data_IF_511024796394
#
_entry.id   IF_511024796394
#
_cell.length_a   1.000
_cell.length_b   1.000
_cell.length_c   1.000
_cell.angle_alpha   90.00
_cell.angle_beta   90.00
_cell.angle_gamma   90.00
#
_symmetry.space_group_name_H-M   'P 1'
#
loop_
_entity.id
_entity.type
_entity.pdbx_description
1 polymer ?
#
# COMPACT_ATOMS: atom_id res chain seq x y z
N UNK A 1 -4.08 11.08 -1.01
CA UNK A 1 -4.23 11.38 -0.06
C UNK A 1 -3.75 12.61 0.15
N UNK A 2 -5.25 13.82 0.70
CA UNK A 2 -4.70 14.81 1.27
C UNK A 2 -5.15 14.68 2.99
N UNK A 3 -4.47 15.36 2.87
CA UNK A 3 -3.60 15.84 4.98
C UNK A 3 -4.67 16.82 5.23
N UNK A 4 -5.40 16.91 6.34
CA UNK A 4 -6.54 17.69 6.47
C UNK A 4 -5.78 18.35 7.95
N UNK A 5 -4.88 18.60 8.47
CA UNK A 5 -4.50 18.79 9.49
C UNK A 5 -2.99 18.90 9.68
N UNK A 6 -2.06 18.97 8.29
CA UNK A 6 -0.98 19.16 8.39
C UNK A 6 0.15 19.49 9.46
N UNK A 7 -0.71 20.30 10.19
CA UNK A 7 0.29 21.73 11.37
C UNK A 7 0.19 20.60 12.52
N UNK A 8 0.06 19.54 12.53
CA UNK A 8 -0.15 18.46 13.93
C UNK A 8 0.25 17.23 13.62
N UNK A 9 -0.20 16.81 12.41
CA UNK A 9 0.44 15.57 12.61
C UNK A 9 1.30 14.87 10.71
N UNK A 10 2.00 14.17 11.10
CA UNK A 10 3.07 14.27 10.22
C UNK A 10 2.76 12.60 9.69
N UNK A 11 2.26 12.66 8.30
CA UNK A 11 2.65 10.92 7.95
C UNK A 11 3.75 10.25 7.78
N UNK A 12 4.74 11.17 7.13
CA UNK A 12 6.77 11.36 6.51
C UNK A 12 6.93 10.73 8.21
N UNK A 13 7.06 11.40 9.15
CA UNK A 13 7.71 11.36 9.87
C UNK A 13 8.29 9.95 10.69
N UNK A 14 7.24 9.04 10.49
CA UNK A 14 7.53 7.86 10.56
C UNK A 14 8.24 6.69 10.15
N UNK A 15 8.14 7.07 8.35
CA UNK A 15 8.70 6.84 7.45
C UNK A 15 9.72 7.35 7.06
N UNK A 16 10.10 8.40 6.69
CA UNK A 16 11.32 8.73 6.15
C UNK A 16 12.55 9.63 6.80
N UNK A 17 12.23 10.10 8.06
CA UNK A 17 12.70 10.09 9.11
C UNK A 17 13.46 11.72 9.26
N UNK A 18 13.14 12.75 8.22
CA UNK A 18 13.00 13.85 7.80
C UNK A 18 12.54 14.94 9.09
N UNK A 19 11.30 14.42 9.24
CA UNK A 19 10.94 15.23 10.39
C UNK A 19 10.45 14.37 11.51
N UNK A 20 10.14 14.99 12.89
CA UNK A 20 10.00 14.61 13.82
C UNK A 20 8.79 14.83 14.82
N UNK A 21 7.64 14.09 14.65
CA UNK A 21 6.55 14.86 15.57
C UNK A 21 6.76 14.60 17.20
N UNK A 22 6.75 15.56 17.69
CA UNK A 22 6.51 16.00 19.51
C UNK A 22 5.45 15.30 20.25
N UNK A 23 4.19 15.56 19.70
CA UNK A 23 3.39 15.16 20.69
C UNK A 23 2.06 13.96 19.47
N UNK A 24 1.85 12.61 20.26
CA UNK A 24 0.51 11.82 19.80
C UNK A 24 -0.39 13.13 18.91
N UNK A 25 -0.52 12.28 17.57
CA UNK A 25 -1.83 13.06 16.98
C UNK A 25 -2.01 11.82 16.02
N UNK A 26 -3.28 12.26 15.72
CA UNK A 26 -3.98 11.40 14.61
C UNK A 26 -4.64 12.30 13.59
N UNK A 27 -5.22 11.45 12.02
CA UNK A 27 -5.73 12.25 11.57
C UNK A 27 -6.54 11.68 10.73
N UNK A 28 -7.73 12.04 9.44
CA UNK A 28 -8.56 11.38 9.29
C UNK A 28 -7.81 11.34 7.78
N UNK A 29 -7.83 10.48 6.73
CA UNK A 29 -7.25 10.57 5.36
C UNK A 29 -8.65 9.82 4.64
N UNK A 30 -8.60 11.03 3.28
CA UNK A 30 -9.10 10.99 2.48
C UNK A 30 -8.15 10.76 0.88
N UNK A 31 -8.82 9.89 -0.24
CA UNK A 31 -7.95 9.75 -1.30
C UNK A 31 -8.76 9.23 -2.30
N UNK A 32 -7.97 9.40 -3.69
CA UNK A 32 -8.25 8.46 -4.86
C UNK A 32 -7.02 7.24 -5.17
N UNK A 33 -7.51 6.41 -5.45
CA UNK A 33 -6.44 4.98 -5.35
C UNK A 33 -6.68 4.71 -6.91
N UNK A 34 -5.64 4.30 -7.66
CA UNK A 34 -5.73 3.80 -8.96
C UNK A 34 -4.98 2.45 -8.78
N UNK A 35 -5.65 1.06 -9.11
CA UNK A 35 -4.69 -0.32 -9.33
C UNK A 35 -4.85 -0.15 -10.96
N UNK A 36 -3.43 -0.95 -11.46
CA UNK A 36 -3.42 -1.81 -12.50
C UNK A 36 -2.93 -3.22 -12.09
N UNK A 37 -3.29 -4.31 -11.97
CA UNK A 37 -2.65 -5.07 -11.36
C UNK A 37 -2.63 -6.56 -12.91
N UNK A 38 -1.94 -6.92 -13.05
CA UNK A 38 -1.31 -7.78 -14.30
C UNK A 38 -1.03 -9.27 -13.47
N UNK A 39 -1.84 -10.37 -13.72
CA UNK A 39 -0.64 -11.91 -13.62
C UNK A 39 -0.64 -12.78 -14.52
N UNK A 40 0.35 -13.35 -15.01
CA UNK A 40 -0.37 -14.49 -15.86
C UNK A 40 0.84 -15.90 -15.09
N UNK A 41 0.21 -16.45 -15.11
CA UNK A 41 0.83 -17.97 -15.50
C UNK A 41 1.36 -18.76 -16.41
N UNK A 42 2.40 -19.46 -16.89
CA UNK A 42 2.79 -19.81 -17.57
C UNK A 42 2.13 -21.07 -18.44
N UNK A 43 0.95 -21.71 -18.06
CA UNK A 43 0.36 -22.92 -18.09
C UNK A 43 -1.63 -22.09 -18.22
N UNK A 44 -1.24 -22.38 -16.73
CA UNK A 44 -2.83 -22.19 -16.47
C UNK A 44 -2.71 -21.76 -14.51
N UNK A 45 -3.74 -20.83 -14.60
CA UNK A 45 -3.88 -20.52 -12.34
C UNK A 45 -4.39 -21.65 -12.40
N UNK A 46 -5.46 -22.81 -12.73
CA UNK A 46 -5.71 -23.83 -12.01
C UNK A 46 -4.65 -25.18 -12.20
N UNK A 47 -3.98 -25.42 -10.99
CA UNK A 47 -2.85 -26.05 -11.31
C UNK A 47 -2.78 -27.54 -11.32
N UNK A 48 -2.15 -28.23 -12.60
CA UNK A 48 -2.51 -29.83 -13.06
C UNK A 48 -2.93 -30.80 -12.32
N UNK A 49 -2.23 -30.58 -10.89
CA UNK A 49 -3.19 -31.85 -9.96
C UNK A 49 -4.63 -31.41 -9.24
N UNK A 50 -5.43 -30.31 -9.44
CA UNK A 50 -6.25 -30.10 -9.12
C UNK A 50 -7.47 -30.88 -10.01
N UNK A 51 -8.02 -32.28 -9.96
CA UNK A 51 -9.07 -32.72 -10.55
C UNK A 51 -10.25 -32.01 -10.46
N UNK A 52 -10.66 -31.57 -9.48
CA UNK A 52 -12.08 -30.82 -9.67
C UNK A 52 -12.62 -30.18 -10.82
N UNK A 53 -13.16 -30.75 -11.39
CA UNK A 53 -14.05 -30.06 -12.39
C UNK A 53 -14.41 -28.17 -12.44
N UNK A 54 -15.04 -27.94 -10.80
CA UNK A 54 -15.47 -27.02 -10.60
C UNK A 54 -14.94 -25.52 -9.77
N UNK A 55 -13.37 -26.31 -10.20
CA UNK A 55 -12.53 -25.15 -9.55
C UNK A 55 -12.34 -23.60 -10.63
N UNK A 56 -12.81 -22.96 -9.93
CA UNK A 56 -12.66 -21.63 -10.34
C UNK A 56 -14.46 -21.43 -11.28
N UNK A 57 -15.29 -22.18 -10.98
CA UNK A 57 -16.31 -22.36 -11.86
C UNK A 57 -15.93 -23.73 -13.16
N UNK A 58 -14.83 -24.44 -13.14
CA UNK A 58 -14.55 -24.92 -14.86
C UNK A 58 -14.07 -23.67 -15.60
N UNK A 59 -13.56 -22.54 -15.20
CA UNK A 59 -12.59 -21.11 -15.68
C UNK A 59 -11.08 -22.46 -15.63
N UNK A 60 -10.71 -22.16 -17.13
CA UNK A 60 -9.85 -22.09 -17.49
C UNK A 60 -8.55 -20.86 -17.81
N UNK A 61 -7.82 -20.07 -17.25
CA UNK A 61 -7.32 -18.81 -17.86
C UNK A 61 -5.82 -19.15 -17.56
N UNK A 62 -5.07 -18.58 -18.30
CA UNK A 62 -3.34 -18.30 -17.73
C UNK A 62 -3.29 -16.75 -17.98
N UNK A 63 -4.11 -15.46 -17.95
CA UNK A 63 -4.02 -14.13 -16.86
C UNK A 63 -5.07 -13.67 -16.82
N UNK A 64 -4.66 -12.42 -15.67
CA UNK A 64 -5.78 -11.82 -15.03
C UNK A 64 -5.26 -10.37 -14.98
N UNK A 65 -5.99 -9.21 -15.54
CA UNK A 65 -5.50 -8.17 -15.31
C UNK A 65 -6.90 -7.46 -14.88
N UNK A 66 -6.50 -6.71 -13.55
CA UNK A 66 -7.65 -5.59 -13.05
C UNK A 66 -7.45 -4.39 -13.38
N UNK A 67 -7.81 -2.83 -13.82
CA UNK A 67 -7.78 -1.99 -13.59
C UNK A 67 -8.95 -1.39 -12.86
N UNK A 68 -8.84 -0.64 -11.59
CA UNK A 68 -9.66 -0.15 -11.13
C UNK A 68 -9.15 1.27 -10.37
N UNK A 69 -10.52 2.43 -10.24
CA UNK A 69 -10.22 3.44 -9.55
C UNK A 69 -11.35 3.39 -7.90
N UNK A 70 -10.44 4.08 -7.45
CA UNK A 70 -11.59 3.83 -5.90
C UNK A 70 -11.23 5.29 -5.19
N UNK A 71 -12.07 5.05 -4.23
CA UNK A 71 -12.52 6.30 -3.04
C UNK A 71 -11.87 5.47 -1.64
N UNK A 72 -10.87 6.29 -1.35
CA UNK A 72 -10.17 5.99 0.25
C UNK A 72 -10.82 6.66 0.94
N UNK A 73 -11.26 5.95 2.74
CA UNK A 73 -11.12 6.49 3.81
C UNK A 73 -10.57 6.12 4.63
N UNK A 74 -10.22 6.73 5.46
CA UNK A 74 -9.13 6.01 6.46
C UNK A 74 -9.13 6.94 7.66
N UNK A 75 -8.16 6.20 8.52
CA UNK A 75 -7.53 7.23 10.51
C UNK A 75 -6.27 6.81 10.01
N UNK A 76 -5.05 7.42 10.70
CA UNK A 76 -3.97 7.37 11.03
C UNK A 76 -3.50 8.32 12.27
N UNK A 77 -2.89 7.23 13.00
CA UNK A 77 -2.48 7.84 14.53
C UNK A 77 -1.45 7.25 14.68
N UNK A 78 -0.41 8.56 14.99
CA UNK A 78 0.94 8.61 15.61
C UNK A 78 1.27 8.62 17.34
N UNK A 79 1.11 7.77 18.14
CA UNK A 79 1.48 7.58 19.21
C UNK A 79 2.90 8.25 19.54
N UNK A 80 3.14 8.65 20.72
CA UNK A 80 4.81 9.52 20.89
C UNK A 80 4.35 9.06 22.52
N UNK A 81 5.28 8.39 22.70
CA UNK A 81 5.11 8.06 24.26
C UNK A 81 6.92 8.05 24.67
N UNK A 82 7.06 8.70 25.63
CA UNK A 82 8.23 9.26 26.45
C UNK A 82 9.39 9.99 26.08
N UNK A 83 8.46 11.04 24.74
CA UNK A 83 8.87 11.55 24.10
C UNK A 83 10.11 11.32 22.78
N UNK A 84 10.52 9.88 22.71
CA UNK A 84 11.18 8.93 22.35
C UNK A 84 11.09 7.91 21.30
N UNK A 85 10.10 7.28 21.99
CA UNK A 85 9.57 6.13 21.36
C UNK A 85 8.83 6.43 20.38
N UNK A 86 7.93 6.23 19.33
CA UNK A 86 6.58 6.37 18.31
C UNK A 86 6.27 5.13 17.80
N UNK A 87 4.84 4.97 17.78
CA UNK A 87 4.24 4.08 17.35
C UNK A 87 2.94 4.64 16.47
N UNK A 88 3.61 4.29 14.88
CA UNK A 88 2.39 4.96 14.12
C UNK A 88 1.27 3.64 13.53
N UNK A 89 0.29 3.40 13.15
CA UNK A 89 -1.18 2.93 12.90
C UNK A 89 -1.63 3.37 11.67
N UNK A 90 -2.65 2.92 10.90
CA UNK A 90 -2.97 3.50 9.78
C UNK A 90 -3.65 2.18 9.04
N UNK A 91 -5.25 2.73 8.98
CA UNK A 91 -5.78 2.16 8.68
C UNK A 91 -6.91 2.38 6.84
N UNK A 92 -6.53 1.96 6.51
CA UNK A 92 -7.47 3.12 5.35
C UNK A 92 -8.25 1.87 4.53
N UNK A 93 -9.24 1.92 4.15
CA UNK A 93 -10.41 1.32 3.48
C UNK A 93 -10.97 2.13 1.98
N UNK A 94 -11.04 1.09 1.05
CA UNK A 94 -11.08 1.78 -0.18
C UNK A 94 -12.40 0.84 -0.76
N UNK A 95 -13.60 1.73 -1.68
CA UNK A 95 -14.65 1.01 -2.71
C UNK A 95 -14.10 1.91 -4.03
N UNK A 96 -14.06 0.68 -5.06
CA UNK A 96 -13.81 1.47 -6.47
C UNK A 96 -14.67 0.51 -7.70
N UNK A 97 -14.89 0.85 -8.48
CA UNK A 97 -15.19 0.52 -9.77
C UNK A 97 -14.41 0.43 -10.48
N UNK A 98 -14.24 -0.56 -11.67
CA UNK A 98 -12.80 -0.93 -12.81
C UNK A 98 -13.38 -2.16 -13.39
N UNK A 99 -12.91 -2.84 -14.46
CA UNK A 99 -12.76 -3.94 -15.01
C UNK A 99 -11.68 -4.77 -14.38
N UNK A 100 -12.21 -6.42 -14.81
CA UNK A 100 -11.92 -7.56 -14.57
C UNK A 100 -11.54 -7.93 -15.77
N UNK A 101 -10.77 -8.40 -17.03
CA UNK A 101 -10.43 -9.03 -17.99
C UNK A 101 -9.77 -10.78 -17.29
N UNK A 102 -10.36 -11.62 -18.08
CA UNK A 102 -9.60 -12.91 -17.77
C UNK A 102 -9.46 -13.17 -19.31
N UNK A 103 -8.30 -14.25 -19.79
CA UNK A 103 -7.72 -14.52 -20.41
C UNK A 103 -7.38 -16.29 -20.51
N UNK A 104 -8.57 -16.75 -20.90
CA UNK A 104 -8.63 -18.04 -21.19
C UNK A 104 -7.37 -19.11 -21.63
N UNK A 105 -7.35 -20.26 -21.60
CA UNK A 105 -6.60 -20.87 -22.02
C UNK A 105 -6.99 -21.57 -23.70
N UNK A 106 -7.65 -21.23 -23.58
CA UNK A 106 -8.64 -21.35 -25.63
C UNK A 106 -8.41 -20.27 -25.98
N UNK A 107 -8.01 -19.27 -25.80
CA UNK A 107 -7.56 -17.78 -26.96
C UNK A 107 -9.00 -16.85 -26.37
N UNK A 108 -9.93 -17.35 -25.60
CA UNK A 108 -10.85 -16.34 -25.37
C UNK A 108 -10.75 -15.46 -24.18
N UNK A 109 -11.57 -14.47 -24.02
CA UNK A 109 -11.19 -13.26 -23.48
C UNK A 109 -12.83 -13.25 -22.53
N UNK A 110 -12.66 -12.44 -21.20
CA UNK A 110 -13.78 -12.27 -20.60
C UNK A 110 -14.11 -10.83 -19.78
N UNK A 111 -14.25 -9.96 -19.88
CA UNK A 111 -14.08 -8.75 -19.50
C UNK A 111 -15.64 -8.53 -18.59
N UNK A 112 -15.54 -7.92 -17.13
CA UNK A 112 -16.77 -7.63 -16.82
C UNK A 112 -16.35 -6.59 -15.48
N UNK A 113 -17.17 -5.80 -15.78
CA UNK A 113 -17.20 -4.02 -14.59
C UNK A 113 -17.58 -4.72 -13.52
N UNK A 114 -16.59 -4.57 -12.33
CA UNK A 114 -16.95 -4.84 -10.91
C UNK A 114 -16.57 -3.41 -10.10
N UNK A 115 -17.06 -4.39 -8.75
CA UNK A 115 -16.78 -3.16 -7.49
C UNK A 115 -15.86 -3.72 -7.04
N UNK A 116 -14.63 -3.34 -6.39
CA UNK A 116 -13.70 -3.88 -5.74
C UNK A 116 -13.56 -2.93 -4.11
N UNK A 117 -13.03 -3.70 -3.47
CA UNK A 117 -12.61 -3.29 -2.37
C UNK A 117 -10.98 -3.88 -1.72
N UNK A 118 -10.62 -2.61 -1.38
CA UNK A 118 -9.15 -2.42 -1.16
C UNK A 118 -8.37 -1.96 0.30
N UNK A 119 -7.58 -2.35 0.92
CA UNK A 119 -7.05 -2.06 2.04
C UNK A 119 -5.63 -1.68 2.08
N UNK A 120 -5.08 -0.86 2.70
CA UNK A 120 -4.21 0.03 3.16
C UNK A 120 -3.99 -0.31 4.11
N UNK A 121 -2.83 -0.83 5.40
CA UNK A 121 -2.31 -0.95 6.65
C UNK A 121 -0.90 -0.40 6.14
N UNK A 122 -0.74 0.80 7.17
CA UNK A 122 0.56 0.69 7.43
C UNK A 122 1.00 1.26 8.85
N UNK A 123 2.04 0.04 9.39
CA UNK A 123 2.35 0.43 10.93
C UNK A 123 4.35 0.84 10.85
N UNK A 124 4.56 1.24 11.45
CA UNK A 124 5.46 1.91 12.01
C UNK A 124 5.89 2.33 13.35
N UNK A 125 7.27 2.09 13.64
CA UNK A 125 7.52 1.90 14.94
C UNK A 125 9.07 2.42 15.09
N UNK A 126 9.16 2.67 16.08
CA UNK A 126 10.70 3.51 16.65
C UNK A 126 11.07 3.73 17.77
N UNK A 127 12.77 4.11 17.73
CA UNK A 127 13.12 5.20 19.36
C UNK A 127 14.22 5.95 18.54
N UNK A 128 13.84 7.30 18.97
CA UNK A 128 14.80 8.53 18.43
C UNK A 128 15.58 8.95 19.47
N UNK A 129 16.94 8.51 19.44
CA UNK A 129 17.93 9.12 20.00
C UNK A 129 18.05 10.20 20.00
N UNK A 130 19.20 11.28 20.12
CA UNK A 130 19.58 12.43 20.04
C UNK A 130 19.97 12.24 18.29
N UNK A 131 20.98 11.50 17.97
CA UNK A 131 21.81 11.49 16.64
C UNK A 131 21.17 10.53 15.94
N UNK A 132 20.69 9.13 16.46
CA UNK A 132 20.49 7.91 16.40
C UNK A 132 18.96 7.32 16.05
N UNK A 133 18.65 6.98 14.77
CA UNK A 133 17.06 6.87 14.97
C UNK A 133 17.13 5.07 14.73
N UNK A 134 16.28 4.44 15.47
CA UNK A 134 16.34 2.71 14.89
C UNK A 134 14.72 2.78 14.85
N UNK A 135 14.27 1.90 13.65
CA UNK A 135 12.67 1.71 13.38
C UNK A 135 12.75 0.80 12.55
N UNK A 136 10.97 0.41 12.46
CA UNK A 136 10.66 -0.64 11.39
C UNK A 136 9.18 -0.11 11.34
N UNK A 137 9.34 -0.37 9.74
CA UNK A 137 8.23 -0.13 9.14
C UNK A 137 7.23 -0.83 8.54
N UNK A 138 6.38 -1.59 8.46
CA UNK A 138 5.29 -2.25 7.51
C UNK A 138 4.02 -1.62 6.44
N UNK A 139 4.10 -1.40 5.40
CA UNK A 139 3.15 -1.05 4.38
C UNK A 139 2.75 -2.49 3.87
N UNK A 140 1.25 -2.62 3.79
CA UNK A 140 0.04 -3.43 3.52
C UNK A 140 -0.65 -3.50 2.78
N UNK A 141 -0.79 -3.55 1.12
CA UNK A 141 -1.84 -3.44 0.36
C UNK A 141 -2.33 -4.63 0.06
N UNK A 142 -3.99 -4.49 0.08
CA UNK A 142 -4.27 -5.73 -0.59
C UNK A 142 -5.65 -5.25 -1.31
N UNK A 143 -5.89 -6.07 -2.32
CA UNK A 143 -7.38 -5.35 -2.88
C UNK A 143 -7.87 -6.85 -3.50
N UNK A 144 -9.28 -6.68 -3.43
CA UNK A 144 -10.32 -7.87 -3.88
C UNK A 144 -11.31 -7.60 -4.87
N UNK A 145 -11.00 -8.58 -5.84
CA UNK A 145 -11.88 -8.08 -7.16
C UNK A 145 -12.39 -9.68 -7.27
N UNK A 146 -13.83 -9.27 -7.57
CA UNK A 146 -14.74 -10.17 -7.88
C UNK A 146 -14.38 -10.89 -9.76
N UNK A 147 -14.25 -11.87 -9.98
CA UNK A 147 -13.73 -12.12 -11.60
C UNK A 147 -15.32 -12.46 -11.92
N UNK A 148 -14.89 -12.26 -13.56
CA UNK A 148 -15.94 -12.48 -14.34
C UNK A 148 -16.91 -14.08 -14.29
N UNK A 149 -15.92 -14.95 -13.40
CA UNK A 149 -16.12 -16.24 -13.32
C UNK A 149 -17.24 -16.40 -11.91
N UNK A 150 -19.02 -16.93 -11.62
CA UNK A 150 -19.66 -16.64 -10.78
C UNK A 150 -19.11 -17.00 -9.51
N UNK A 151 -19.28 -15.93 -8.23
CA UNK A 151 -18.63 -16.94 -6.59
C UNK A 151 -17.28 -17.08 -6.82
N UNK A 152 -16.15 -16.39 -7.84
CA UNK A 152 -15.19 -16.59 -7.93
C UNK A 152 -14.66 -14.87 -7.44
N UNK A 153 -13.30 -15.02 -6.41
CA UNK A 153 -13.14 -13.39 -6.11
C UNK A 153 -10.78 -13.82 -6.31
N UNK A 154 -10.60 -13.07 -6.74
CA UNK A 154 -9.25 -12.39 -6.86
C UNK A 154 -8.76 -11.91 -5.44
N UNK A 155 -7.73 -12.34 -4.61
CA UNK A 155 -6.80 -11.11 -3.66
C UNK A 155 -5.99 -10.95 -4.26
N UNK A 156 -5.15 -9.92 -4.27
CA UNK A 156 -3.96 -9.44 -4.71
C UNK A 156 -3.68 -9.00 -3.18
N UNK A 157 -2.12 -8.96 -2.38
CA UNK A 157 -1.85 -8.37 -1.90
C UNK A 157 -0.09 -7.82 -2.26
N UNK A 158 0.43 -7.01 -1.86
CA UNK A 158 1.84 -6.57 -2.00
C UNK A 158 1.97 -5.38 -0.57
N UNK A 159 3.20 -6.23 0.09
CA UNK A 159 3.61 -5.59 1.03
C UNK A 159 5.03 -5.30 1.05
N UNK A 160 5.70 -4.48 1.78
CA UNK A 160 6.99 -3.66 2.44
C UNK A 160 7.05 -3.61 3.81
N UNK A 161 8.14 -4.49 4.36
CA UNK A 161 8.31 -4.58 5.35
C UNK A 161 10.16 -3.76 5.24
N UNK A 162 10.84 -2.88 6.26
CA UNK A 162 11.69 -2.32 6.52
C UNK A 162 12.07 -2.19 7.92
N UNK A 163 13.09 -2.05 7.97
CA UNK A 163 14.41 -2.05 9.36
C UNK A 163 15.20 -0.99 8.91
N UNK A 164 15.14 0.07 9.71
CA UNK A 164 16.07 1.38 9.18
C UNK A 164 16.91 2.20 10.39
N UNK A 165 18.01 2.42 10.51
CA UNK A 165 19.07 3.26 10.99
C UNK A 165 19.31 4.13 10.55
N UNK A 166 19.34 5.09 10.97
CA UNK A 166 19.55 7.07 10.06
C UNK A 166 20.07 7.59 11.80
N UNK A 167 21.44 8.01 10.78
CA UNK A 167 22.48 8.55 11.75
C UNK A 167 22.40 10.04 11.15
N UNK A 168 21.80 11.00 12.46
CA UNK A 168 22.56 12.23 11.66
C UNK A 168 23.80 13.17 12.35
N UNK A 169 24.63 13.27 10.90
CA UNK A 169 25.40 14.24 10.99
C UNK A 169 25.04 15.53 11.44
N UNK A 170 25.97 16.53 12.67
CA UNK A 170 25.78 17.61 12.36
C UNK A 170 27.14 18.20 11.82
N UNK A 171 26.81 18.90 10.33
CA UNK A 171 28.36 19.46 9.69
C UNK A 171 28.71 20.64 10.53
N UNK A 172 29.89 20.86 10.87
CA UNK A 172 30.26 21.46 12.05
C UNK A 172 30.65 23.17 11.02
N UNK A 173 30.45 23.05 9.44
CA UNK A 173 30.64 23.85 8.78
C UNK A 173 29.29 23.59 7.66
N UNK A 174 27.99 24.42 6.93
CA UNK A 174 28.08 24.33 5.91
C UNK A 174 28.60 24.09 5.08
N UNK A 175 28.49 23.17 4.22
CA UNK A 175 29.18 22.08 2.88
C UNK A 175 28.18 23.66 1.97
N UNK A 176 28.83 24.35 1.03
CA UNK A 176 28.02 25.39 0.11
C UNK A 176 28.98 23.60 -1.10
N UNK A 177 28.20 23.02 -1.47
CA UNK A 177 28.26 22.20 -2.20
C UNK A 177 28.08 22.58 -3.70
N UNK A 178 27.10 23.59 -3.77
CA UNK A 178 27.27 23.43 -5.12
C UNK A 178 26.63 25.75 -5.38
N UNK A 179 27.06 26.95 -5.88
CA UNK A 179 26.44 27.85 -6.06
C UNK A 179 25.70 28.01 -7.05
N UNK A 180 24.07 26.97 -6.93
CA UNK A 180 23.67 26.97 -7.85
C UNK A 180 22.08 27.64 -7.22
N UNK A 181 22.56 29.06 -7.66
CA UNK A 181 21.47 30.28 -7.49
C UNK A 181 20.03 30.15 -8.67
N UNK A 182 18.88 28.91 -8.41
CA UNK A 182 17.90 29.14 -9.30
C UNK A 182 17.42 30.59 -8.95
N UNK A 183 17.29 31.73 -10.14
CA UNK A 183 16.52 32.90 -10.14
C UNK A 183 14.95 32.35 -10.54
#
# INVERSE_FOLDING_TARGET
YTNMNAKRFSVRAPFTQNARQKKSAGEPMLGIETYWVSSRADSSFVPYFVQNPNFFGGADFNRWNVYTVNLTAGYAYNFIIAKRFFLMLSLNSSLGIGANKLFYTDGSTHQKTIVNYSFNERVATGYQFDRLFVGFSLVNYQLLSPTSVRGTHIRWSAGNLRFNVAYRFSPRKEFEILPWKWK
#
